data_IF_550295929359
#
_entry.id   IF_550295929359
#
_cell.length_a   1.000
_cell.length_b   1.000
_cell.length_c   1.000
_cell.angle_alpha   90.00
_cell.angle_beta   90.00
_cell.angle_gamma   90.00
#
_symmetry.space_group_name_H-M   'P 1'
#
loop_
_entity.id
_entity.type
_entity.pdbx_description
1 polymer ?
#
# COMPACT_ATOMS: atom_id res chain seq x y z
N UNK A 1 15.51 -68.77 -36.08
CA UNK A 1 14.07 -67.54 -36.32
C UNK A 1 14.09 -67.32 -35.15
N UNK A 2 14.14 -66.27 -34.78
CA UNK A 2 14.34 -65.23 -33.82
C UNK A 2 13.18 -64.30 -33.50
N UNK A 3 12.42 -64.30 -32.74
CA UNK A 3 11.82 -63.28 -31.61
C UNK A 3 11.59 -61.60 -32.20
N UNK A 4 10.62 -61.51 -32.85
CA UNK A 4 9.76 -60.05 -32.61
C UNK A 4 8.19 -59.79 -32.62
N UNK A 5 7.66 -59.97 -31.71
CA UNK A 5 6.22 -59.95 -31.82
C UNK A 5 5.27 -59.77 -30.29
N UNK A 6 6.40 -59.48 -29.44
CA UNK A 6 5.83 -58.97 -28.16
C UNK A 6 6.33 -57.90 -27.16
N UNK A 7 6.57 -56.90 -27.65
CA UNK A 7 7.26 -55.60 -27.56
C UNK A 7 6.48 -54.39 -28.06
N UNK A 8 5.31 -53.92 -28.23
CA UNK A 8 5.36 -53.05 -28.64
C UNK A 8 4.11 -52.59 -28.10
N UNK A 9 3.30 -52.73 -27.04
CA UNK A 9 2.39 -52.26 -26.35
C UNK A 9 2.83 -51.47 -24.96
N UNK A 10 3.65 -51.76 -24.32
CA UNK A 10 3.79 -51.20 -22.92
C UNK A 10 4.61 -49.91 -23.21
N UNK A 11 4.50 -49.16 -23.77
CA UNK A 11 5.95 -48.10 -23.76
C UNK A 11 5.04 -46.79 -23.64
N UNK A 12 3.71 -46.74 -23.67
CA UNK A 12 2.83 -45.33 -23.83
C UNK A 12 2.07 -45.10 -22.40
N UNK A 13 2.28 -45.39 -21.25
CA UNK A 13 2.04 -44.84 -19.85
C UNK A 13 2.78 -43.41 -19.69
N UNK A 14 2.67 -42.20 -20.59
CA UNK A 14 3.88 -41.14 -21.12
C UNK A 14 2.63 -40.70 -19.64
N UNK A 15 3.28 -40.26 -18.21
CA UNK A 15 3.37 -39.59 -17.41
C UNK A 15 2.76 -38.36 -17.84
N UNK A 16 1.38 -38.21 -17.75
CA UNK A 16 0.03 -37.14 -17.35
C UNK A 16 0.67 -36.55 -15.76
N UNK A 17 2.10 -36.47 -15.71
CA UNK A 17 2.07 -35.68 -14.27
C UNK A 17 1.90 -34.23 -14.57
N UNK A 18 0.84 -33.83 -14.49
CA UNK A 18 0.05 -32.72 -14.01
C UNK A 18 0.70 -31.60 -13.12
N UNK A 19 1.14 -30.74 -13.81
CA UNK A 19 1.77 -29.86 -12.87
C UNK A 19 0.61 -29.36 -11.73
N UNK A 20 0.53 -29.63 -10.60
CA UNK A 20 -0.33 -29.28 -9.67
C UNK A 20 0.75 -28.09 -8.71
N UNK A 21 -0.70 -26.96 -8.72
CA UNK A 21 0.38 -25.77 -8.17
C UNK A 21 0.41 -26.03 -6.75
N UNK A 22 1.62 -26.00 -6.28
CA UNK A 22 1.95 -25.76 -5.04
C UNK A 22 1.56 -24.80 -4.30
N UNK A 23 0.70 -24.11 -3.79
CA UNK A 23 0.06 -23.30 -3.08
C UNK A 23 0.72 -23.60 -1.54
N UNK A 24 1.92 -22.81 -0.74
CA UNK A 24 2.38 -22.64 0.47
C UNK A 24 1.88 -21.78 1.08
N UNK A 25 1.11 -21.57 1.85
CA UNK A 25 0.49 -20.51 2.83
C UNK A 25 2.33 -20.25 2.89
N UNK A 26 2.27 -18.89 3.96
CA UNK A 26 3.51 -18.08 4.23
C UNK A 26 3.15 -17.17 5.12
N UNK A 27 3.89 -16.92 6.31
CA UNK A 27 3.66 -15.74 7.35
C UNK A 27 4.05 -13.83 6.76
N UNK A 28 2.55 -13.29 6.91
CA UNK A 28 2.52 -12.15 6.19
C UNK A 28 4.13 -11.32 6.52
N UNK A 29 4.26 -11.81 7.20
CA UNK A 29 5.79 -10.99 7.54
C UNK A 29 7.22 -11.51 7.13
N UNK A 30 7.04 -12.50 5.95
CA UNK A 30 8.21 -13.12 5.73
C UNK A 30 8.17 -12.44 4.56
N UNK A 31 9.57 -11.59 4.15
CA UNK A 31 9.92 -10.72 3.27
C UNK A 31 10.40 -12.31 1.44
N UNK A 32 9.50 -11.68 0.64
CA UNK A 32 9.85 -12.66 -0.32
C UNK A 32 9.92 -11.60 -1.32
N UNK A 33 10.89 -11.59 -2.18
CA UNK A 33 11.01 -10.82 -3.44
C UNK A 33 11.27 -11.96 -4.77
N UNK A 34 10.41 -12.28 -5.29
CA UNK A 34 10.81 -13.28 -6.64
C UNK A 34 10.78 -12.41 -8.00
N UNK A 35 10.72 -11.04 -8.17
CA UNK A 35 10.69 -10.49 -9.14
C UNK A 35 11.47 -8.77 -8.96
N UNK A 36 11.73 -8.40 -8.04
CA UNK A 36 12.53 -6.84 -7.70
C UNK A 36 10.90 -6.06 -8.44
N UNK A 37 10.01 -6.68 -7.92
CA UNK A 37 8.79 -5.51 -8.58
C UNK A 37 8.34 -4.87 -7.05
N UNK A 38 7.75 -3.93 -7.27
CA UNK A 38 7.13 -3.35 -5.92
C UNK A 38 6.20 -4.68 -4.97
N UNK A 39 6.33 -4.41 -3.62
CA UNK A 39 5.46 -5.78 -3.27
C UNK A 39 5.05 -5.06 -1.67
N UNK A 40 4.41 -5.77 -1.40
CA UNK A 40 3.56 -5.55 -0.05
C UNK A 40 4.67 -5.29 1.14
N UNK A 41 5.45 -5.89 1.51
CA UNK A 41 6.81 -5.65 2.17
C UNK A 41 7.28 -4.21 1.89
N UNK A 42 7.94 -4.16 0.57
CA UNK A 42 7.95 -2.42 0.08
C UNK A 42 7.08 -1.36 0.74
N UNK A 43 5.63 -2.06 0.39
CA UNK A 43 4.53 -1.02 0.49
C UNK A 43 4.94 -0.43 2.05
N UNK A 44 4.50 -1.41 2.89
CA UNK A 44 4.49 -1.37 4.03
C UNK A 44 5.52 -0.79 5.01
N UNK A 45 6.84 -0.91 4.71
CA UNK A 45 7.96 -0.67 4.91
C UNK A 45 8.34 0.92 4.78
N UNK A 46 7.98 1.27 3.33
CA UNK A 46 7.75 2.60 2.99
C UNK A 46 7.16 3.23 3.55
N UNK A 47 5.40 3.30 3.83
CA UNK A 47 4.63 3.53 4.77
C UNK A 47 4.87 4.19 5.92
N UNK A 48 5.62 3.00 7.03
CA UNK A 48 6.04 3.14 8.63
C UNK A 48 7.26 4.19 8.55
N UNK A 49 8.27 4.01 7.36
CA UNK A 49 8.99 4.57 7.48
C UNK A 49 9.10 6.19 6.90
N UNK A 50 7.90 6.90 6.32
CA UNK A 50 7.86 8.21 5.88
C UNK A 50 6.58 8.77 6.38
N UNK A 51 5.91 8.11 7.63
CA UNK A 51 4.99 8.39 8.45
C UNK A 51 6.11 8.70 9.22
N UNK A 52 6.75 8.35 9.86
CA UNK A 52 7.37 8.52 10.85
C UNK A 52 8.35 9.57 10.64
N UNK A 53 8.96 9.68 9.66
CA UNK A 53 9.52 11.24 9.17
C UNK A 53 8.25 12.69 8.94
N UNK A 54 6.92 12.33 8.91
CA UNK A 54 6.08 12.84 8.85
C UNK A 54 6.27 13.42 10.46
N UNK A 55 5.72 12.58 10.80
CA UNK A 55 5.20 12.93 12.23
C UNK A 55 6.54 13.50 12.96
N UNK A 56 7.32 13.35 13.28
CA UNK A 56 9.00 13.76 13.56
C UNK A 56 8.96 15.14 12.93
N UNK A 57 8.01 15.68 12.19
CA UNK A 57 8.62 17.50 11.38
C UNK A 57 8.10 18.28 12.52
N UNK A 58 8.92 19.25 12.64
CA UNK A 58 8.47 20.34 13.07
C UNK A 58 7.24 20.91 13.39
N UNK A 59 5.96 20.70 12.57
CA UNK A 59 4.73 21.35 12.08
C UNK A 59 3.92 20.54 12.87
N UNK A 60 4.29 19.18 13.86
CA UNK A 60 3.27 18.68 14.15
C UNK A 60 3.20 19.56 15.49
N UNK A 61 4.59 19.88 16.14
CA UNK A 61 4.59 20.62 17.52
C UNK A 61 4.60 21.64 17.48
N UNK A 62 4.39 22.54 16.51
CA UNK A 62 3.81 24.15 16.24
C UNK A 62 1.94 23.80 16.35
N UNK A 63 1.40 22.55 15.48
CA UNK A 63 0.34 22.54 15.80
C UNK A 63 -0.20 22.36 16.71
N UNK A 64 0.58 21.64 17.57
CA UNK A 64 -0.14 21.24 18.65
C UNK A 64 0.01 21.93 19.98
N UNK A 65 1.09 22.78 19.45
CA UNK A 65 1.33 24.20 20.36
C UNK A 65 0.45 25.16 20.35
N UNK A 66 -0.21 25.62 19.32
CA UNK A 66 -1.26 26.58 18.30
C UNK A 66 -2.87 26.15 18.76
N UNK A 67 -2.93 24.81 18.31
CA UNK A 67 -4.51 24.92 18.65
C UNK A 67 -4.54 23.84 19.99
N UNK A 68 -3.66 23.42 20.73
CA UNK A 68 -3.88 22.85 22.41
C UNK A 68 -4.38 21.47 22.28
N UNK A 69 -4.44 20.51 20.45
CA UNK A 69 -4.77 19.48 20.03
C UNK A 69 -4.23 18.53 19.28
N UNK A 70 -4.34 17.42 19.15
CA UNK A 70 -3.66 16.67 18.03
C UNK A 70 -4.67 16.91 16.74
N UNK A 71 -3.75 17.33 15.76
CA UNK A 71 -4.42 17.72 14.31
C UNK A 71 -5.20 16.37 13.63
N UNK A 72 -5.93 16.85 12.89
CA UNK A 72 -7.14 15.90 12.42
C UNK A 72 -6.61 15.74 11.03
N UNK A 73 -6.07 14.52 10.20
CA UNK A 73 -5.30 14.20 9.24
C UNK A 73 -6.47 13.75 8.44
N UNK A 74 -6.10 13.41 7.24
CA UNK A 74 -7.03 12.42 5.94
C UNK A 74 -6.27 12.19 5.10
N UNK A 75 -6.11 10.97 4.96
CA UNK A 75 -5.68 10.30 3.97
C UNK A 75 -6.22 10.46 2.24
N UNK A 76 -5.74 11.23 1.13
CA UNK A 76 -6.28 11.82 0.09
C UNK A 76 -5.98 10.94 -0.73
N UNK A 77 -5.16 11.35 -2.47
CA UNK A 77 -5.02 9.96 -3.61
C UNK A 77 -3.57 10.19 -3.24
N UNK A 78 -2.90 9.04 -3.65
CA UNK A 78 -1.53 8.46 -4.24
C UNK A 78 -1.40 7.83 -5.73
N UNK A 79 -1.29 8.86 -6.29
CA UNK A 79 -0.87 8.60 -7.75
C UNK A 79 0.31 7.52 -8.15
N UNK A 80 0.08 6.41 -8.98
CA UNK A 80 0.98 5.67 -9.25
C UNK A 80 1.10 6.47 -10.98
N UNK A 81 2.90 7.09 -10.46
CA UNK A 81 3.43 7.25 -11.67
C UNK A 81 4.83 6.77 -12.28
N UNK A 82 4.65 5.47 -11.47
CA UNK A 82 6.03 4.23 -12.17
C UNK A 82 5.53 3.90 -13.07
N UNK A 83 6.57 3.12 -13.71
CA UNK A 83 6.26 2.01 -14.98
C UNK A 83 5.91 0.60 -14.34
N UNK A 84 5.52 0.23 -13.64
CA UNK A 84 4.53 -0.97 -13.12
C UNK A 84 3.10 -0.47 -12.57
N UNK A 85 2.76 -1.81 -12.56
CA UNK A 85 1.12 -2.08 -12.02
C UNK A 85 1.80 -2.14 -10.27
N UNK A 86 2.00 -0.90 -9.73
CA UNK A 86 1.74 -0.76 -8.34
C UNK A 86 0.29 -0.47 -7.59
N UNK A 87 -0.05 -1.18 -6.94
CA UNK A 87 -1.40 -1.42 -6.04
C UNK A 87 -1.21 -0.05 -5.18
N UNK A 88 -1.66 1.49 -5.13
CA UNK A 88 -1.69 2.18 -4.67
C UNK A 88 -2.93 2.11 -3.40
N UNK A 89 -3.68 1.64 -3.63
CA UNK A 89 -4.89 1.20 -2.39
C UNK A 89 -3.83 0.14 -1.01
N UNK A 90 -3.46 -1.03 -1.48
CA UNK A 90 -2.78 -1.02 -0.32
C UNK A 90 -1.70 -0.23 0.05
N UNK A 91 -0.42 0.35 -0.81
CA UNK A 91 0.01 1.69 0.07
C UNK A 91 -0.82 2.25 0.88
N UNK A 92 -1.59 3.02 0.36
CA UNK A 92 -2.78 4.01 1.11
C UNK A 92 -3.07 3.53 2.45
N UNK A 93 -3.66 2.31 2.64
CA UNK A 93 -4.29 1.42 3.72
C UNK A 93 -2.92 1.36 4.68
N UNK A 94 -1.87 0.80 4.58
CA UNK A 94 -0.55 0.88 4.96
C UNK A 94 -0.03 2.55 5.78
N UNK A 95 -0.42 3.59 4.97
CA UNK A 95 -0.68 5.23 5.40
C UNK A 95 -1.50 5.35 6.79
N UNK A 96 -2.53 4.42 6.45
CA UNK A 96 -3.29 4.83 7.33
C UNK A 96 -3.37 4.02 8.63
N UNK A 97 -3.02 2.93 8.47
CA UNK A 97 -2.47 2.02 9.70
C UNK A 97 -1.41 2.33 10.24
N UNK A 98 -0.30 3.39 9.28
CA UNK A 98 0.99 3.95 10.24
C UNK A 98 0.39 5.11 11.11
N UNK A 99 -0.18 6.03 10.50
CA UNK A 99 -1.01 7.29 11.02
C UNK A 99 -1.80 6.78 12.23
N UNK A 100 -2.72 5.80 12.25
CA UNK A 100 -3.43 5.60 13.60
C UNK A 100 -2.55 5.23 14.79
N UNK A 101 -1.67 3.68 14.41
CA UNK A 101 -0.43 3.37 15.45
C UNK A 101 0.20 4.34 15.74
N UNK A 102 0.42 5.65 15.43
CA UNK A 102 1.47 6.44 15.79
C UNK A 102 0.57 7.05 17.42
N UNK A 103 -0.55 7.25 17.44
CA UNK A 103 -1.26 7.55 17.86
C UNK A 103 -1.01 9.38 18.03
N UNK A 104 -0.31 9.95 17.44
CA UNK A 104 0.03 11.38 17.65
C UNK A 104 -0.95 12.66 16.66
N UNK A 105 -1.92 12.04 16.22
CA UNK A 105 -2.96 12.55 15.14
C UNK A 105 -4.11 11.81 15.03
N UNK A 106 -5.20 12.60 14.77
CA UNK A 106 -6.87 12.21 15.13
C UNK A 106 -7.13 11.63 13.09
N UNK A 107 -6.83 10.69 12.81
CA UNK A 107 -7.29 9.96 11.84
C UNK A 107 -9.16 9.87 10.86
N UNK A 108 -9.50 10.53 9.97
CA UNK A 108 -10.88 10.34 9.26
C UNK A 108 -10.69 9.80 8.34
N UNK A 109 -11.94 8.95 8.35
CA UNK A 109 -12.24 7.85 7.13
C UNK A 109 -11.82 9.20 5.31
N UNK A 110 -10.83 8.05 4.01
CA UNK A 110 -11.49 8.85 3.38
C UNK A 110 -12.71 9.57 2.99
N UNK A 111 -12.64 9.62 1.50
CA UNK A 111 -13.41 9.83 0.81
C UNK A 111 -14.77 8.76 0.46
N UNK A 112 -14.55 7.64 0.27
CA UNK A 112 -15.17 6.65 0.09
C UNK A 112 -15.71 5.91 1.22
N UNK A 113 -15.55 5.80 2.36
CA UNK A 113 -15.69 5.53 3.39
C UNK A 113 -16.51 6.33 4.21
N UNK A 114 -16.40 7.79 3.78
CA UNK A 114 -17.60 8.98 4.61
C UNK A 114 -18.42 8.81 3.84
N UNK A 115 -18.51 8.10 2.63
CA UNK A 115 -19.74 7.68 1.90
C UNK A 115 -21.01 7.27 2.52
N UNK A 116 -20.21 6.01 2.84
CA UNK A 116 -20.91 5.07 3.11
C UNK A 116 -21.21 5.38 4.59
N UNK A 117 -20.29 5.92 5.60
CA UNK A 117 -21.18 6.20 7.02
C UNK A 117 -22.10 7.30 6.99
N UNK A 118 -22.28 8.33 5.77
CA UNK A 118 -23.04 9.20 5.54
C UNK A 118 -24.59 8.63 5.43
N UNK A 119 -24.40 7.34 4.51
CA UNK A 119 -25.34 6.89 4.23
C UNK A 119 -26.30 5.92 5.82
N UNK A 120 -25.37 4.82 6.30
CA UNK A 120 -25.65 4.20 7.59
C UNK A 120 -26.59 5.51 8.78
N UNK A 121 -25.59 7.00 8.54
CA UNK A 121 -26.13 7.59 8.95
C UNK A 121 -27.41 8.47 8.65
N UNK A 122 -28.05 8.92 7.56
CA UNK A 122 -29.45 8.63 6.97
C UNK A 122 -30.22 7.50 7.43
N UNK A 123 -30.13 6.56 7.23
CA UNK A 123 -30.41 4.80 7.32
C UNK A 123 -31.00 5.24 9.31
N UNK A 124 -30.22 5.56 9.87
CA UNK A 124 -30.54 5.80 11.13
C UNK A 124 -31.57 6.48 11.78
N UNK A 125 -31.79 7.86 11.19
CA UNK A 125 -32.83 9.13 11.36
C UNK A 125 -33.99 8.32 11.22
N UNK A 126 -34.48 7.54 10.61
CA UNK A 126 -35.46 6.50 10.93
C UNK A 126 -35.60 5.61 11.36
N UNK A 127 -34.21 4.64 11.53
CA UNK A 127 -34.54 2.98 11.91
C UNK A 127 -33.91 3.30 13.66
N UNK A 128 -32.52 4.30 14.15
CA UNK A 128 -32.75 3.78 15.06
C UNK A 128 -33.34 4.81 16.23
N UNK A 129 -33.28 4.51 17.51
CA UNK A 129 -33.86 5.11 18.56
C UNK A 129 -33.16 6.55 18.81
N UNK A 130 -33.98 7.80 19.03
CA UNK A 130 -33.51 9.36 18.97
C UNK A 130 -32.12 9.50 20.12
N UNK A 131 -31.93 8.87 21.07
CA UNK A 131 -30.90 8.59 22.13
C UNK A 131 -29.58 8.24 21.80
N UNK A 132 -29.92 7.17 20.72
CA UNK A 132 -28.62 6.07 20.20
C UNK A 132 -28.21 6.52 18.64
N UNK A 133 -29.25 7.54 17.92
CA UNK A 133 -28.96 7.99 16.21
C UNK A 133 -27.31 9.28 16.24
N UNK A 134 -26.69 8.89 15.45
CA UNK A 134 -25.27 9.75 15.41
C UNK A 134 -26.74 10.79 14.58
N UNK A 135 -26.01 12.12 14.55
CA UNK A 135 -26.43 13.27 14.35
C UNK A 135 -25.91 13.84 12.83
N UNK A 136 -26.57 14.30 12.11
CA UNK A 136 -26.15 14.83 11.05
C UNK A 136 -25.36 15.94 10.65
N UNK A 137 -24.53 16.21 9.61
CA UNK A 137 -23.74 17.16 9.43
C UNK A 137 -23.07 16.97 10.60
N UNK A 138 -22.59 16.07 11.84
CA UNK A 138 -21.60 16.32 12.88
C UNK A 138 -20.22 15.34 12.97
N UNK A 139 -20.07 15.81 11.32
CA UNK A 139 -18.52 14.98 11.07
C UNK A 139 -17.20 16.44 11.38
N UNK A 140 -16.07 15.31 11.90
CA UNK A 140 -14.79 15.69 12.53
C UNK A 140 -14.28 16.03 11.12
N UNK A 141 -14.14 17.78 11.03
CA UNK A 141 -13.39 18.54 9.47
C UNK A 141 -11.13 17.90 10.11
N UNK A 142 -11.20 17.47 8.47
CA UNK A 142 -9.83 17.60 8.69
C UNK A 142 -8.99 18.59 8.65
N UNK A 143 -8.19 18.39 9.72
CA UNK A 143 -7.24 19.81 9.17
C UNK A 143 -6.26 19.72 8.02
N UNK A 144 -5.27 18.88 8.01
CA UNK A 144 -4.68 18.38 6.62
C UNK A 144 -4.93 17.65 5.90
N UNK A 145 -4.16 17.57 4.83
CA UNK A 145 -4.65 16.38 3.83
C UNK A 145 -2.98 15.72 3.55
N UNK A 146 -2.57 14.05 3.93
CA UNK A 146 -1.62 13.44 3.42
C UNK A 146 -1.95 13.18 1.90
N UNK A 147 -0.97 13.59 0.90
CA UNK A 147 -1.25 13.36 -0.48
C UNK A 147 -0.16 12.75 -1.26
N UNK A 148 0.07 12.23 -2.20
CA UNK A 148 1.47 12.30 -2.97
C UNK A 148 1.96 11.31 -3.93
N UNK A 149 3.28 10.69 -4.28
CA UNK A 149 2.89 9.98 -5.35
C UNK A 149 3.73 8.62 -5.22
N UNK A 150 3.83 7.75 -5.99
CA UNK A 150 4.88 6.55 -6.42
C UNK A 150 5.85 6.28 -7.64
N UNK A 151 6.88 6.46 -8.04
CA UNK A 151 7.55 6.40 -9.17
C UNK A 151 8.52 5.80 -9.22
N UNK A 152 8.95 5.03 -10.62
CA UNK A 152 10.14 4.44 -10.49
C UNK A 152 10.75 4.78 -11.38
N UNK A 153 12.37 4.55 -11.19
CA UNK A 153 13.20 4.52 -12.49
C UNK A 153 13.95 2.99 -12.87
N UNK A 154 13.61 2.35 -13.92
CA UNK A 154 14.66 1.25 -14.11
C UNK A 154 15.42 1.35 -15.02
N UNK A 155 17.11 0.64 -14.72
CA UNK A 155 18.39 0.62 -15.61
C UNK A 155 18.51 -0.77 -15.63
N UNK A 156 18.69 -1.38 -17.38
CA UNK A 156 18.86 -2.61 -16.98
C UNK A 156 20.01 -2.94 -18.49
N UNK A 157 21.13 -3.63 -18.11
CA UNK A 157 22.23 -4.08 -19.08
C UNK A 157 21.99 -5.37 -18.48
N UNK A 158 22.19 -6.10 -19.86
CA UNK A 158 22.80 -7.80 -20.08
C UNK A 158 22.52 -8.62 -18.74
N UNK A 159 20.69 -8.77 -18.53
CA UNK A 159 20.61 -9.83 -18.11
C UNK A 159 20.34 -9.86 -16.14
N UNK A 160 20.87 -8.45 -15.96
CA UNK A 160 20.72 -7.53 -14.70
C UNK A 160 19.81 -6.09 -14.95
N UNK A 161 19.16 -5.91 -13.79
CA UNK A 161 18.75 -4.42 -13.67
C UNK A 161 18.45 -3.54 -12.47
N UNK A 162 18.58 -2.25 -12.16
CA UNK A 162 18.51 -1.41 -10.91
C UNK A 162 17.00 -0.98 -11.10
N UNK A 163 16.04 -1.25 -10.14
CA UNK A 163 15.38 -0.46 -10.34
C UNK A 163 14.62 0.35 -8.98
N UNK A 164 14.77 1.81 -8.62
CA UNK A 164 14.35 2.59 -7.92
C UNK A 164 12.75 2.55 -7.72
N UNK A 165 12.64 2.44 -6.96
CA UNK A 165 10.84 3.04 -5.95
C UNK A 165 10.97 4.49 -5.37
N UNK A 166 10.50 5.42 -5.94
CA UNK A 166 10.47 6.81 -5.07
C UNK A 166 8.92 6.85 -4.38
N UNK A 167 9.00 6.80 -3.38
CA UNK A 167 7.57 7.16 -2.70
C UNK A 167 7.82 8.68 -2.69
N UNK A 168 6.97 9.74 -2.52
CA UNK A 168 7.25 11.16 -2.20
C UNK A 168 5.63 11.52 -1.70
N UNK A 169 5.50 11.97 -0.65
CA UNK A 169 4.56 12.40 0.34
C UNK A 169 4.41 13.83 0.60
N UNK A 170 2.97 14.75 0.36
CA UNK A 170 3.36 16.23 0.96
C UNK A 170 2.26 16.15 1.91
N UNK A 171 1.97 16.66 2.82
CA UNK A 171 1.25 17.32 3.81
C UNK A 171 0.72 19.07 3.66
N UNK A 172 -0.56 18.71 3.31
CA UNK A 172 -0.97 20.16 3.31
C UNK A 172 -2.31 20.60 3.75
N UNK A 173 -2.25 22.04 4.51
CA UNK A 173 -3.15 22.70 4.93
C UNK A 173 -4.60 22.72 4.40
N UNK A 174 -5.80 22.38 4.93
CA UNK A 174 -6.91 22.48 3.66
C UNK A 174 -7.54 23.83 4.13
N UNK A 175 -7.13 24.55 5.01
CA UNK A 175 -7.84 26.07 5.21
C UNK A 175 -6.77 26.95 4.55
N UNK A 176 -5.40 27.05 4.55
CA UNK A 176 -4.52 27.09 3.57
C UNK A 176 -3.71 27.14 2.41
N UNK A 177 -3.96 25.77 1.91
CA UNK A 177 -3.88 24.79 0.95
C UNK A 177 -1.47 25.23 0.89
N UNK A 178 -1.38 25.48 2.03
CA UNK A 178 -0.21 25.29 2.17
C UNK A 178 0.53 24.24 2.73
N UNK A 179 1.48 23.64 2.13
CA UNK A 179 2.53 22.28 2.11
C UNK A 179 3.23 22.35 3.30
N UNK A 180 2.93 22.13 4.64
CA UNK A 180 3.32 22.13 5.76
C UNK A 180 4.43 21.21 5.88
N UNK A 181 4.47 20.47 5.29
CA UNK A 181 5.49 19.19 5.53
C UNK A 181 5.95 18.51 3.82
N UNK A 182 6.75 17.90 3.41
CA UNK A 182 7.23 17.26 2.59
C UNK A 182 8.12 16.37 2.52
N UNK A 183 7.70 14.78 2.64
CA UNK A 183 8.90 13.92 2.41
C UNK A 183 9.23 13.02 1.23
N UNK A 184 10.41 12.68 1.06
CA UNK A 184 10.18 11.22 -0.10
C UNK A 184 10.96 10.27 0.98
N UNK A 185 10.70 8.61 0.56
CA UNK A 185 11.55 7.72 0.52
C UNK A 185 11.70 6.83 -0.41
N UNK A 186 12.99 6.50 -0.57
CA UNK A 186 14.08 5.31 -1.53
C UNK A 186 14.05 3.97 -1.71
N UNK A 187 13.72 3.68 -2.21
CA UNK A 187 13.65 1.71 -2.54
C UNK A 187 14.34 1.29 -3.35
N UNK A 188 15.59 1.23 -3.74
CA UNK A 188 16.46 0.49 -4.92
C UNK A 188 17.24 -0.72 -4.26
N UNK A 189 16.29 -1.83 -5.68
CA UNK A 189 16.58 -3.33 -5.76
C UNK A 189 16.89 -3.41 -7.06
N UNK A 190 18.05 -3.94 -6.58
CA UNK A 190 19.21 -4.76 -7.73
C UNK A 190 18.90 -6.64 -8.24
N UNK A 191 18.34 -6.49 -9.47
CA UNK A 191 17.92 -8.24 -9.35
C UNK A 191 18.89 -8.56 -10.35
N UNK A 192 19.90 -9.80 -10.64
CA UNK A 192 20.48 -11.07 -11.27
C UNK A 192 19.54 -12.06 -11.70
N UNK A 193 19.01 -11.86 -13.17
CA UNK A 193 18.77 -13.03 -14.00
C UNK A 193 19.94 -14.23 -13.40
N UNK A 194 20.18 -15.18 -13.29
CA UNK A 194 21.00 -16.10 -13.34
C UNK A 194 20.66 -16.82 -15.25
N UNK A 195 21.96 -16.69 -15.79
CA UNK A 195 21.65 -16.92 -17.32
C UNK A 195 21.48 -18.00 -17.42
N UNK A 196 20.36 -19.01 -17.21
CA UNK A 196 20.80 -20.37 -17.67
C UNK A 196 21.48 -20.67 -18.91
N UNK A 197 22.39 -21.38 -18.82
CA UNK A 197 23.46 -22.15 -19.66
C UNK A 197 22.63 -23.48 -20.11
N UNK A 198 21.81 -23.40 -21.22
CA UNK A 198 21.52 -24.66 -22.15
C UNK A 198 22.29 -25.40 -21.65
#
# INVERSE_FOLDING_TARGET
MKTFLGSLCVLCLLFTAGCSTKVIRKEPSEVIDLSGRWNDTDARMAAEEIIALCLNGPWLGTFNKDAGRDPVVIVGSVVNRSHEHVDSAVFVEDLEQALVNSGKVRFVADKTARSEVREERADQQTNARVETRAQLVNETGADFMLQGTINSVKDETRGQYAILFQVNLELVALSTNEKVWVGQKKIKKLVKRPQYSM
#
